data_IF_623282201345
#
_entry.id   IF_623282201345
#
_cell.length_a   1.000
_cell.length_b   1.000
_cell.length_c   1.000
_cell.angle_alpha   90.00
_cell.angle_beta   90.00
_cell.angle_gamma   90.00
#
_symmetry.space_group_name_H-M   'P 1'
#
loop_
_entity.id
_entity.type
_entity.pdbx_description
1 polymer ?
#
# COMPACT_ATOMS: atom_id res chain seq x y z
N UNK A 1 6.96 47.55 -33.37
CA UNK A 1 6.80 46.16 -33.40
C UNK A 1 6.36 45.73 -32.42
N UNK A 2 4.78 45.16 -31.91
CA UNK A 2 4.63 44.30 -31.01
C UNK A 2 4.60 43.14 -31.18
N UNK A 3 5.79 42.85 -30.00
CA UNK A 3 5.92 41.26 -29.67
C UNK A 3 4.60 40.72 -28.98
N UNK A 4 3.48 40.23 -29.62
CA UNK A 4 2.91 39.31 -29.42
C UNK A 4 3.56 37.86 -29.01
N UNK A 5 3.68 37.49 -27.48
CA UNK A 5 4.36 36.58 -26.94
C UNK A 5 2.35 35.42 -26.75
N UNK A 6 2.54 34.64 -27.43
CA UNK A 6 1.98 33.75 -27.68
C UNK A 6 2.22 32.37 -26.57
N UNK A 7 1.65 32.51 -25.65
CA UNK A 7 1.55 31.75 -24.65
C UNK A 7 1.01 30.55 -24.90
N UNK A 8 2.09 29.19 -25.41
CA UNK A 8 1.62 28.36 -25.84
C UNK A 8 0.53 27.55 -24.53
N UNK A 9 -0.62 27.60 -24.58
CA UNK A 9 -1.53 27.55 -23.41
C UNK A 9 -1.94 25.64 -23.47
N UNK A 10 -1.32 25.38 -24.39
CA UNK A 10 -2.06 23.28 -24.29
C UNK A 10 -1.88 22.50 -23.26
N UNK A 11 -0.51 22.57 -22.84
CA UNK A 11 0.04 21.63 -21.67
C UNK A 11 -0.38 22.32 -20.37
N UNK A 12 -0.67 23.95 -20.11
CA UNK A 12 -0.36 24.44 -19.03
C UNK A 12 -1.91 25.04 -18.56
N UNK A 13 -3.02 24.75 -19.59
CA UNK A 13 -4.57 25.28 -18.87
C UNK A 13 -4.82 24.81 -17.87
N UNK A 14 -4.88 23.45 -17.31
CA UNK A 14 -5.36 22.83 -16.41
C UNK A 14 -4.84 23.10 -15.31
N UNK A 15 -3.45 23.27 -14.92
CA UNK A 15 -2.83 23.81 -13.93
C UNK A 15 -3.18 24.99 -14.03
N UNK A 16 -2.65 26.00 -14.48
CA UNK A 16 -3.42 27.07 -14.52
C UNK A 16 -4.71 27.51 -13.86
N UNK A 17 -6.04 26.45 -14.37
CA UNK A 17 -7.17 26.66 -14.34
C UNK A 17 -7.37 26.47 -12.74
N UNK A 18 -6.62 25.16 -12.25
CA UNK A 18 -6.78 24.70 -10.84
C UNK A 18 -6.18 25.87 -10.09
N UNK A 19 -4.95 26.34 -10.61
CA UNK A 19 -4.40 27.27 -9.60
C UNK A 19 -5.48 28.83 -9.48
N UNK A 20 -6.24 28.90 -10.20
CA UNK A 20 -7.43 29.49 -10.43
C UNK A 20 -8.55 29.50 -10.03
N UNK A 21 -8.61 28.35 -8.97
CA UNK A 21 -9.70 27.89 -8.68
C UNK A 21 -10.68 27.63 -9.37
N UNK A 22 -10.85 27.11 -10.94
CA UNK A 22 -11.53 27.32 -12.18
C UNK A 22 -12.02 25.69 -11.91
N UNK A 23 -13.05 25.14 -11.49
CA UNK A 23 -12.99 23.54 -11.43
C UNK A 23 -12.74 23.27 -13.19
N UNK A 24 -12.26 22.58 -14.00
CA UNK A 24 -12.22 21.84 -14.87
C UNK A 24 -12.67 20.89 -15.23
N UNK A 25 -14.18 20.87 -16.05
CA UNK A 25 -14.78 19.39 -15.99
C UNK A 25 -13.89 18.99 -17.65
N UNK A 26 -13.34 17.89 -16.49
CA UNK A 26 -12.86 17.20 -18.24
C UNK A 26 -13.70 16.28 -19.28
N UNK A 27 -13.64 17.20 -20.41
CA UNK A 27 -14.43 15.96 -21.41
C UNK A 27 -14.32 14.92 -22.03
N UNK A 28 -13.22 14.36 -21.65
CA UNK A 28 -12.41 13.21 -21.90
C UNK A 28 -12.54 11.98 -20.50
N UNK A 29 -13.43 11.20 -20.55
CA UNK A 29 -13.08 9.88 -19.73
C UNK A 29 -11.81 8.68 -19.99
N UNK A 30 -10.93 9.72 -20.23
CA UNK A 30 -9.76 9.68 -20.38
C UNK A 30 -8.77 9.88 -19.65
N UNK A 31 -7.96 9.80 -19.12
CA UNK A 31 -6.57 10.70 -17.58
C UNK A 31 -7.18 11.01 -16.89
N UNK A 32 -7.78 10.62 -15.92
CA UNK A 32 -7.43 11.19 -14.29
C UNK A 32 -5.98 10.40 -14.14
N UNK A 33 -5.41 11.63 -14.07
CA UNK A 33 -3.92 11.15 -13.81
C UNK A 33 -3.36 11.19 -12.19
N UNK A 34 -4.56 11.10 -11.50
CA UNK A 34 -4.32 10.27 -10.39
C UNK A 34 -3.66 8.93 -11.18
N UNK A 35 -2.35 9.05 -10.70
CA UNK A 35 -1.43 7.83 -10.55
C UNK A 35 -1.96 7.16 -9.66
N UNK A 36 -2.40 6.69 -9.19
CA UNK A 36 -2.82 5.85 -8.25
C UNK A 36 -1.40 4.68 -8.30
N UNK A 37 -0.44 4.61 -6.94
CA UNK A 37 0.59 3.78 -6.77
C UNK A 37 -0.08 2.63 -7.02
N UNK A 38 1.17 1.70 -7.94
CA UNK A 38 0.63 0.23 -7.97
C UNK A 38 0.71 -0.42 -6.17
N UNK A 39 0.03 -1.31 -5.89
CA UNK A 39 -0.24 -1.81 -4.53
C UNK A 39 0.15 -3.11 -4.12
N UNK A 40 1.56 -3.28 -4.02
CA UNK A 40 2.14 -4.24 -3.43
C UNK A 40 1.53 -5.17 -2.06
N UNK A 41 1.09 -6.51 -1.53
CA UNK A 41 0.35 -7.14 -0.68
C UNK A 41 0.93 -8.33 -0.94
N UNK A 42 0.72 -9.47 0.31
CA UNK A 42 0.91 -10.93 0.49
C UNK A 42 -0.36 -11.65 -0.21
N UNK A 43 -0.38 -12.16 -0.96
CA UNK A 43 -1.71 -12.98 -1.28
C UNK A 43 -1.63 -14.66 -0.31
N UNK A 44 -2.65 -14.32 0.45
CA UNK A 44 -3.14 -15.30 1.51
C UNK A 44 -3.80 -16.81 0.48
N UNK A 45 -4.60 -16.62 -0.25
CA UNK A 45 -5.21 -17.44 -1.08
C UNK A 45 -4.70 -18.40 -2.27
N UNK A 46 -4.85 -19.23 -2.30
CA UNK A 46 -4.25 -20.17 -3.91
C UNK A 46 -5.52 -19.31 -4.80
N UNK A 47 -4.86 -19.40 -6.00
CA UNK A 47 -6.02 -19.04 -7.25
C UNK A 47 -6.21 -20.66 -8.11
N UNK A 48 -7.10 -20.54 -8.52
CA UNK A 48 -6.77 -22.45 -8.69
C UNK A 48 -7.38 -22.15 -10.42
N UNK A 49 -6.73 -22.99 -11.37
CA UNK A 49 -7.46 -22.69 -12.76
C UNK A 49 -7.20 -24.20 -13.10
N UNK A 50 -8.10 -24.42 -14.27
CA UNK A 50 -8.85 -25.70 -14.91
C UNK A 50 -7.62 -25.89 -16.02
N UNK A 51 -7.38 -27.71 -15.65
CA UNK A 51 -6.29 -28.06 -16.73
C UNK A 51 -7.16 -29.06 -17.17
N UNK A 52 -7.40 -29.30 -18.45
CA UNK A 52 -7.57 -30.88 -19.48
C UNK A 52 -6.66 -31.74 -19.75
N UNK A 53 -6.79 -32.99 -18.50
CA UNK A 53 -6.04 -33.71 -18.95
C UNK A 53 -6.94 -35.18 -19.30
N UNK A 54 -6.83 -35.90 -20.90
CA UNK A 54 -7.26 -36.81 -21.14
C UNK A 54 -8.95 -36.26 -21.01
N UNK A 55 -9.16 -35.40 -21.58
CA UNK A 55 -10.60 -35.21 -21.96
C UNK A 55 -11.92 -34.58 -20.14
N UNK A 56 -10.92 -34.55 -19.09
CA UNK A 56 -11.49 -34.57 -17.81
C UNK A 56 -10.71 -32.92 -17.31
N UNK A 57 -11.57 -32.11 -16.63
CA UNK A 57 -11.50 -30.86 -16.33
C UNK A 57 -10.94 -31.34 -14.98
N UNK A 58 -9.62 -30.99 -14.50
CA UNK A 58 -8.93 -31.28 -13.07
C UNK A 58 -8.66 -29.33 -12.70
N UNK A 59 -8.82 -29.60 -11.49
CA UNK A 59 -8.24 -28.23 -10.75
C UNK A 59 -7.16 -28.23 -10.36
N UNK A 60 -6.19 -27.26 -10.78
CA UNK A 60 -4.37 -27.03 -10.62
C UNK A 60 -4.65 -25.49 -9.68
N UNK A 61 -3.62 -26.02 -9.18
CA UNK A 61 -2.92 -24.35 -8.37
C UNK A 61 -2.65 -23.79 -9.20
N UNK A 62 -2.68 -22.35 -9.86
CA UNK A 62 -1.57 -21.92 -10.56
C UNK A 62 -1.20 -20.90 -10.35
N UNK A 63 -1.96 -20.07 -9.17
CA UNK A 63 -1.04 -19.18 -8.07
C UNK A 63 -1.32 -19.72 -6.57
N UNK A 64 -0.19 -19.88 -6.17
CA UNK A 64 0.17 -20.73 -4.84
C UNK A 64 -0.44 -19.52 -3.78
N UNK A 65 -0.82 -19.92 -2.61
CA UNK A 65 -0.77 -18.97 -1.48
C UNK A 65 0.28 -18.04 -0.99
N UNK A 66 0.76 -17.32 -0.86
CA UNK A 66 1.77 -16.99 0.06
C UNK A 66 2.81 -16.08 -1.10
N UNK A 67 2.20 -15.44 -1.93
CA UNK A 67 2.80 -15.11 -3.39
C UNK A 67 2.49 -13.33 -2.68
N UNK A 68 3.37 -12.51 -3.22
CA UNK A 68 3.12 -11.21 -3.04
C UNK A 68 2.33 -10.59 -4.38
N UNK A 69 1.46 -10.20 -4.64
CA UNK A 69 0.47 -9.65 -5.36
C UNK A 69 1.03 -8.06 -5.44
N UNK A 70 1.21 -7.57 -6.76
CA UNK A 70 1.05 -6.31 -7.68
C UNK A 70 -0.23 -6.14 -8.25
N UNK A 71 -0.75 -4.97 -7.58
CA UNK A 71 -1.77 -4.29 -8.32
C UNK A 71 -1.35 -3.10 -8.71
N UNK A 72 -1.40 -3.04 -10.39
CA UNK A 72 -1.19 -1.94 -10.94
C UNK A 72 -2.07 -0.73 -11.25
N UNK A 73 -1.85 0.05 -11.53
CA UNK A 73 -2.53 1.20 -11.68
C UNK A 73 -3.77 1.09 -12.47
N UNK A 74 -3.87 0.04 -13.46
CA UNK A 74 -5.14 -0.31 -14.47
C UNK A 74 -6.09 -1.29 -13.75
N UNK A 75 -5.54 -1.68 -12.74
CA UNK A 75 -6.07 -2.66 -11.82
C UNK A 75 -5.97 -4.25 -12.30
N UNK A 76 -4.74 -4.23 -13.28
CA UNK A 76 -4.69 -5.91 -13.04
C UNK A 76 -3.37 -6.62 -12.54
N UNK A 77 -3.44 -7.49 -11.78
CA UNK A 77 -2.85 -8.48 -10.40
C UNK A 77 -1.36 -9.21 -11.43
N UNK A 78 -0.76 -9.26 -10.98
CA UNK A 78 0.76 -10.06 -11.00
C UNK A 78 1.15 -10.52 -9.10
N UNK A 79 1.75 -11.83 -9.74
CA UNK A 79 1.77 -12.60 -8.59
C UNK A 79 3.51 -12.98 -8.83
N UNK A 80 4.18 -12.83 -7.67
CA UNK A 80 5.80 -13.57 -7.51
C UNK A 80 5.81 -14.18 -6.31
N UNK A 81 6.58 -15.40 -6.39
CA UNK A 81 7.28 -15.73 -4.88
C UNK A 81 8.68 -15.10 -3.80
N UNK A 82 8.69 -14.34 -5.09
CA UNK A 82 10.11 -13.18 -4.47
C UNK A 82 9.74 -12.19 -5.15
N UNK A 83 10.43 -11.31 -4.47
CA UNK A 83 10.17 -9.56 -5.04
C UNK A 83 11.62 -9.36 -4.07
N UNK A 84 12.45 -8.18 -5.07
CA UNK A 84 12.80 -7.02 -4.51
C UNK A 84 12.34 -5.53 -4.20
N UNK A 85 12.77 -5.16 -3.04
CA UNK A 85 11.90 -4.10 -2.59
C UNK A 85 12.98 -3.23 -2.46
N UNK A 86 12.78 -1.79 -2.78
CA UNK A 86 13.83 -0.47 -2.43
C UNK A 86 13.11 0.43 -2.10
N UNK A 87 12.87 0.33 -0.42
CA UNK A 87 12.40 1.67 0.90
C UNK A 87 12.97 2.66 0.13
N UNK A 88 11.73 3.94 0.15
CA UNK A 88 12.24 5.03 0.33
C UNK A 88 11.82 5.67 1.44
N UNK A 89 10.15 5.38 1.70
CA UNK A 89 9.91 6.35 2.20
C UNK A 89 8.92 5.68 3.50
N UNK A 90 8.33 5.61 4.23
CA UNK A 90 7.86 4.88 5.89
C UNK A 90 6.83 6.05 6.41
N UNK A 91 5.62 5.54 6.28
CA UNK A 91 4.28 6.40 7.05
C UNK A 91 3.33 5.62 7.52
N UNK A 92 3.20 6.16 8.40
CA UNK A 92 1.71 5.04 9.79
C UNK A 92 0.40 6.22 9.66
N UNK A 93 -0.52 4.98 9.68
CA UNK A 93 -1.80 5.40 9.74
C UNK A 93 -2.96 4.52 10.38
N UNK A 94 -3.87 5.30 11.20
CA UNK A 94 -5.05 4.28 11.77
C UNK A 94 -5.74 3.85 10.17
N UNK A 95 -6.59 2.51 10.56
CA UNK A 95 -7.60 2.06 9.42
C UNK A 95 -8.82 0.96 9.91
N UNK A 96 -9.70 1.67 9.91
CA UNK A 96 -11.01 0.93 10.27
C UNK A 96 -11.93 0.19 9.55
N UNK A 97 -12.87 -0.43 9.22
CA UNK A 97 -13.04 -1.21 8.28
C UNK A 97 -14.98 -0.99 8.91
N UNK A 98 -15.45 -0.02 8.59
CA UNK A 98 -16.82 0.29 8.54
C UNK A 98 -18.08 -0.15 7.72
N UNK A 99 -18.88 -1.35 8.00
CA UNK A 99 -19.36 -2.13 7.21
C UNK A 99 -20.90 -1.06 7.27
N UNK A 100 -21.42 -1.50 5.88
CA UNK A 100 -22.80 -0.44 5.59
C UNK A 100 -23.58 -0.79 6.49
N UNK A 101 -24.84 -0.44 7.08
CA UNK A 101 -25.55 -0.81 8.45
C UNK A 101 -27.07 0.28 7.68
N UNK A 102 -27.71 -0.27 6.42
CA UNK A 102 -29.20 0.31 6.24
C UNK A 102 -29.89 -0.80 5.68
N UNK A 103 -30.90 -1.83 6.52
CA UNK A 103 -31.47 -2.62 6.07
C UNK A 103 -32.15 -2.98 4.63
N UNK A 104 -32.02 -1.64 3.91
CA UNK A 104 -32.88 -1.54 2.33
C UNK A 104 -31.77 -1.83 1.48
N UNK A 105 -30.41 -1.67 1.78
CA UNK A 105 -29.30 -1.65 0.58
C UNK A 105 -28.63 -3.16 0.82
N UNK A 106 -29.28 -3.94 -0.66
CA UNK A 106 -28.72 -4.87 -0.65
C UNK A 106 -27.99 -4.96 -2.17
N UNK A 107 -26.38 -5.26 -1.23
CA UNK A 107 -25.62 -5.10 -2.08
C UNK A 107 -23.86 -4.27 -1.87
N UNK A 108 -24.53 -2.98 -1.38
CA UNK A 108 -23.62 -1.98 -0.53
C UNK A 108 -22.39 -2.63 0.32
N UNK A 109 -21.20 -2.68 -0.65
CA UNK A 109 -20.12 -3.01 0.49
C UNK A 109 -19.66 -1.80 1.65
N UNK A 110 -19.32 -2.25 2.61
CA UNK A 110 -19.01 -1.41 3.68
C UNK A 110 -17.30 -0.57 3.32
N UNK A 111 -17.05 0.20 3.89
CA UNK A 111 -15.95 1.27 3.52
C UNK A 111 -14.67 1.16 4.29
N UNK A 112 -13.56 1.43 4.40
CA UNK A 112 -12.46 1.73 5.13
C UNK A 112 -12.28 3.14 5.85
N UNK A 113 -11.95 3.31 6.74
CA UNK A 113 -11.86 5.05 7.41
C UNK A 113 -10.21 5.07 7.55
N UNK A 114 -9.79 5.58 7.41
CA UNK A 114 -8.46 6.07 7.39
C UNK A 114 -7.96 7.50 7.80
N UNK A 115 -7.13 7.54 9.08
CA UNK A 115 -6.52 8.74 9.26
C UNK A 115 -5.51 9.01 8.28
N UNK A 116 -4.98 10.17 8.78
CA UNK A 116 -4.11 10.92 7.80
C UNK A 116 -2.53 10.19 8.13
N UNK A 117 -1.85 10.34 6.87
CA UNK A 117 -0.78 9.59 7.40
C UNK A 117 0.57 10.52 8.02
N UNK A 118 1.66 9.56 9.24
CA UNK A 118 2.25 10.82 9.83
C UNK A 118 3.84 9.65 10.01
N UNK A 119 4.83 10.21 10.20
CA UNK A 119 6.11 10.08 10.17
C UNK A 119 6.22 8.82 11.98
N UNK A 120 6.88 8.21 12.33
CA UNK A 120 7.04 7.21 13.40
C UNK A 120 7.08 7.73 14.64
N UNK A 121 7.54 9.21 14.82
CA UNK A 121 7.87 10.06 15.81
C UNK A 121 6.07 10.66 16.06
N UNK A 122 5.58 11.12 15.32
CA UNK A 122 3.75 11.36 15.97
C UNK A 122 3.08 10.45 15.59
N UNK A 123 2.96 9.07 14.93
CA UNK A 123 2.11 8.00 15.49
C UNK A 123 2.17 7.24 16.59
N UNK A 124 0.94 6.99 17.37
CA UNK A 124 0.57 6.72 18.32
C UNK A 124 0.85 7.70 19.81
N UNK A 125 1.44 8.87 18.95
CA UNK A 125 1.00 10.44 20.68
C UNK A 125 0.54 11.13 20.04
N UNK A 126 0.21 11.45 18.87
CA UNK A 126 -0.52 12.42 17.89
C UNK A 126 -2.04 11.66 18.29
N UNK A 127 -3.18 12.77 18.04
CA UNK A 127 -4.45 12.29 17.16
C UNK A 127 -4.51 12.95 16.35
N UNK A 128 -5.00 11.82 15.35
CA UNK A 128 -4.87 11.54 13.82
C UNK A 128 -6.17 11.49 13.19
N UNK A 129 -6.86 12.74 12.90
CA UNK A 129 -8.27 13.14 11.54
C UNK A 129 -8.19 11.94 11.09
N UNK A 130 -9.59 11.28 11.06
CA UNK A 130 -9.55 10.13 9.84
C UNK A 130 -10.48 10.82 8.94
N UNK A 131 -10.97 10.22 7.87
CA UNK A 131 -12.07 10.64 6.43
C UNK A 131 -13.22 10.84 7.54
N UNK A 132 -13.39 10.46 8.27
CA UNK A 132 -14.95 10.87 8.73
C UNK A 132 -14.99 12.20 9.94
N UNK A 133 -13.44 12.40 10.50
CA UNK A 133 -13.49 14.11 11.14
C UNK A 133 -13.27 13.42 12.51
N UNK A 134 -13.03 11.89 12.60
CA UNK A 134 -12.66 11.15 13.99
C UNK A 134 -11.70 11.19 14.66
N UNK A 135 -11.15 11.30 15.49
CA UNK A 135 -9.58 11.07 16.26
C UNK A 135 -9.19 9.72 16.15
N UNK A 136 -8.06 9.06 15.20
CA UNK A 136 -7.54 7.63 15.17
C UNK A 136 -8.39 6.83 14.79
N UNK A 137 -9.37 6.80 13.59
CA UNK A 137 -10.41 6.10 13.36
C UNK A 137 -11.36 5.67 14.50
N UNK A 138 -11.65 6.69 16.32
CA UNK A 138 -12.24 6.35 17.38
C UNK A 138 -11.63 5.47 18.11
N UNK A 139 -10.08 5.64 17.98
CA UNK A 139 -9.59 4.93 18.95
C UNK A 139 -8.55 6.04 19.52
N UNK A 140 -8.45 5.75 21.23
CA UNK A 140 -7.68 7.08 21.45
C UNK A 140 -6.18 6.83 21.32
N UNK A 141 -5.33 7.82 21.39
CA UNK A 141 -3.61 8.00 21.03
C UNK A 141 -2.78 7.29 22.30
N UNK A 142 -2.05 6.74 22.09
CA UNK A 142 -1.04 6.12 23.27
C UNK A 142 -1.69 5.04 24.01
N UNK A 143 -0.99 4.82 25.29
CA UNK A 143 -1.62 3.38 26.00
C UNK A 143 -2.56 3.70 26.53
N UNK A 144 -3.21 2.62 26.57
CA UNK A 144 -5.12 2.32 26.79
C UNK A 144 -4.65 1.68 28.21
N UNK A 145 -4.80 2.50 29.60
CA UNK A 145 -4.81 2.15 30.93
C UNK A 145 -6.53 1.48 30.92
N UNK A 146 -6.13 0.52 31.77
CA UNK A 146 -7.69 -0.22 32.35
C UNK A 146 -8.48 -1.05 31.00
N UNK A 147 -7.37 -1.02 30.59
CA UNK A 147 -8.53 -2.09 29.37
C UNK A 147 -9.69 -2.72 29.46
N UNK A 148 -9.56 -3.24 30.97
CA UNK A 148 -10.95 -4.21 31.57
C UNK A 148 -11.83 -4.04 31.71
N UNK A 149 -11.91 -2.26 32.47
CA UNK A 149 -12.58 -1.36 32.83
C UNK A 149 -13.81 -0.97 31.41
N UNK A 150 -13.17 -0.77 30.50
CA UNK A 150 -13.66 -0.43 29.44
C UNK A 150 -15.02 -0.79 29.09
N UNK A 151 -16.05 -0.26 28.33
CA UNK A 151 -17.18 -0.92 27.70
C UNK A 151 -16.75 -1.78 27.07
N UNK A 152 -17.82 -3.19 26.68
CA UNK A 152 -17.46 -4.09 25.37
C UNK A 152 -17.46 -3.61 24.01
N UNK A 153 -18.33 -2.73 23.82
CA UNK A 153 -18.67 -2.00 22.67
C UNK A 153 -17.06 -1.18 22.57
N UNK A 154 -16.46 -0.35 23.22
CA UNK A 154 -15.29 0.54 23.01
C UNK A 154 -14.25 -0.43 23.15
N UNK A 155 -14.35 -1.75 23.65
CA UNK A 155 -13.00 -2.94 23.51
C UNK A 155 -13.30 -3.47 22.15
N UNK A 156 -14.45 -3.80 21.09
CA UNK A 156 -14.24 -4.31 20.05
C UNK A 156 -14.19 -3.01 19.24
N UNK A 157 -14.90 -1.70 19.18
CA UNK A 157 -14.09 -0.73 18.44
C UNK A 157 -12.81 -0.45 18.27
N UNK A 158 -11.77 -0.80 19.53
CA UNK A 158 -10.77 -0.14 19.54
C UNK A 158 -9.87 -1.35 18.63
N UNK A 159 -10.25 -2.81 19.00
CA UNK A 159 -9.88 -3.79 18.53
C UNK A 159 -9.92 -4.14 16.80
N UNK A 160 -11.09 -3.27 16.51
CA UNK A 160 -11.39 -2.76 14.74
C UNK A 160 -10.40 -1.88 14.33
N UNK A 161 -9.62 -1.32 14.98
CA UNK A 161 -8.87 0.09 14.56
C UNK A 161 -7.51 -1.00 14.51
N UNK A 162 -6.98 -0.92 12.82
CA UNK A 162 -5.78 -1.53 12.69
C UNK A 162 -4.49 -0.47 12.48
N UNK A 163 -3.04 -0.68 13.19
CA UNK A 163 -2.74 0.42 12.83
C UNK A 163 -1.58 -0.21 11.37
N UNK A 164 -1.47 0.94 10.25
CA UNK A 164 -0.78 0.49 9.25
C UNK A 164 0.33 1.18 8.95
N UNK A 165 1.09 0.27 8.65
CA UNK A 165 2.43 0.88 8.18
C UNK A 165 2.96 1.04 6.49
N UNK A 166 3.00 2.26 6.38
CA UNK A 166 2.64 2.21 4.68
C UNK A 166 4.30 2.39 4.29
N UNK A 167 4.84 1.50 3.25
CA UNK A 167 5.94 1.32 2.84
C UNK A 167 5.72 1.99 1.21
N UNK A 168 6.72 3.21 1.22
CA UNK A 168 6.91 3.61 -0.76
C UNK A 168 8.15 3.26 -1.03
N UNK A 169 8.13 2.77 -2.03
CA UNK A 169 9.36 2.33 -2.92
C UNK A 169 9.17 1.60 -4.12
N UNK A 170 10.43 1.27 -4.74
CA UNK A 170 10.13 0.63 -5.95
C UNK A 170 10.24 -0.82 -5.63
N UNK A 171 9.47 -1.69 -6.72
CA UNK A 171 9.18 -3.18 -6.31
C UNK A 171 9.73 -3.69 -7.85
N UNK A 172 10.50 -4.87 -7.69
CA UNK A 172 10.72 -6.15 -9.05
C UNK A 172 10.21 -7.20 -8.46
N UNK A 173 9.45 -7.73 -9.51
CA UNK A 173 8.91 -9.03 -9.18
C UNK A 173 9.67 -10.03 -10.16
N UNK A 174 10.54 -11.22 -9.50
CA UNK A 174 11.05 -12.42 -10.00
C UNK A 174 10.28 -13.29 -10.17
N UNK A 175 10.23 -13.84 -11.85
CA UNK A 175 9.61 -14.95 -11.73
C UNK A 175 7.68 -14.81 -11.93
N UNK A 176 7.51 -13.43 -12.07
CA UNK A 176 5.71 -13.43 -12.43
C UNK A 176 4.98 -14.09 -13.18
N UNK A 177 4.25 -14.13 -12.54
CA UNK A 177 2.71 -14.74 -12.90
C UNK A 177 1.86 -13.48 -13.10
N UNK A 178 0.23 -14.16 -14.05
CA UNK A 178 -0.61 -13.51 -13.86
C UNK A 178 -1.78 -14.38 -13.25
N UNK A 179 -3.10 -13.82 -13.27
CA UNK A 179 -4.40 -14.31 -12.24
C UNK A 179 -4.22 -16.35 -12.90
N UNK A 180 -3.55 -16.07 -14.43
CA UNK A 180 -4.09 -17.66 -15.02
C UNK A 180 -2.66 -18.30 -14.70
N UNK A 181 -1.99 -17.67 -13.83
CA UNK A 181 -0.21 -18.77 -13.72
C UNK A 181 0.44 -18.87 -15.14
N UNK A 182 0.09 -18.04 -15.84
CA UNK A 182 1.05 -17.47 -17.54
C UNK A 182 2.05 -16.79 -16.85
N UNK A 183 3.12 -16.80 -17.45
CA UNK A 183 4.27 -15.79 -16.86
C UNK A 183 3.93 -14.34 -17.81
N UNK A 184 4.17 -13.65 -16.74
CA UNK A 184 4.09 -11.87 -17.38
C UNK A 184 5.86 -11.34 -17.37
N UNK A 185 5.75 -10.68 -18.38
CA UNK A 185 6.90 -9.54 -18.20
C UNK A 185 6.99 -8.36 -16.72
N UNK A 186 8.06 -9.04 -16.26
CA UNK A 186 8.24 -7.97 -14.81
C UNK A 186 8.71 -6.53 -15.28
N UNK A 187 8.48 -5.70 -15.09
CA UNK A 187 9.10 -4.40 -15.24
C UNK A 187 9.78 -4.37 -13.43
N UNK A 188 11.68 -3.85 -14.18
CA UNK A 188 11.78 -3.53 -12.77
C UNK A 188 11.63 -1.68 -12.34
N UNK A 189 11.78 -1.75 -11.00
CA UNK A 189 11.90 -0.84 -10.24
C UNK A 189 10.01 0.20 -10.45
N UNK A 190 9.22 -0.91 -10.49
CA UNK A 190 7.62 0.01 -10.41
C UNK A 190 7.31 0.21 -8.98
N UNK A 191 7.30 1.96 -9.25
CA UNK A 191 7.01 2.34 -7.91
C UNK A 191 5.11 2.10 -7.52
N UNK A 192 5.56 1.47 -5.68
CA UNK A 192 4.25 1.66 -5.48
C UNK A 192 4.29 1.45 -3.94
N UNK A 193 2.86 1.67 -3.22
CA UNK A 193 2.88 1.41 -1.74
C UNK A 193 2.47 0.07 -1.67
N UNK A 194 3.19 -0.17 -0.17
CA UNK A 194 3.04 -1.28 0.19
C UNK A 194 2.29 -1.31 1.73
N UNK A 195 0.91 -1.31 2.19
CA UNK A 195 0.26 -1.39 3.12
C UNK A 195 0.28 -2.11 3.91
N UNK A 196 0.41 -2.56 5.21
CA UNK A 196 1.13 -3.48 6.18
C UNK A 196 -0.03 -3.36 7.42
N UNK A 197 -1.08 -3.83 7.38
CA UNK A 197 -1.75 -4.05 8.55
C UNK A 197 -2.01 -5.18 9.80
N UNK A 198 -1.35 -6.67 9.01
CA UNK A 198 -0.89 -7.31 9.57
C UNK A 198 -0.07 -7.30 10.97
N UNK A 199 0.17 -7.49 11.89
CA UNK A 199 0.48 -7.80 13.08
C UNK A 199 1.77 -7.76 13.13
N UNK A 200 2.21 -9.30 12.64
CA UNK A 200 3.33 -10.06 12.71
C UNK A 200 4.09 -9.34 11.60
N UNK A 201 3.44 -9.31 10.22
CA UNK A 201 4.30 -8.23 9.02
C UNK A 201 4.45 -6.75 9.41
N UNK A 202 3.90 -6.28 10.25
CA UNK A 202 4.19 -4.95 10.84
C UNK A 202 5.60 -4.77 11.80
N UNK A 203 5.65 -5.81 12.65
CA UNK A 203 6.91 -6.31 13.88
C UNK A 203 8.15 -6.46 12.75
N UNK A 204 7.81 -7.41 11.79
CA UNK A 204 9.01 -8.21 10.93
C UNK A 204 9.68 -6.75 9.83
N UNK A 205 9.10 -6.58 9.45
CA UNK A 205 9.15 -4.80 8.89
C UNK A 205 9.77 -4.05 9.41
N UNK A 206 9.44 -3.54 10.80
CA UNK A 206 9.76 -3.11 11.52
C UNK A 206 11.01 -3.29 12.16
N UNK A 207 11.45 -4.05 12.49
CA UNK A 207 13.12 -4.87 12.73
C UNK A 207 13.73 -4.74 12.02
N UNK A 208 13.16 -4.67 10.48
CA UNK A 208 14.41 -4.33 9.47
C UNK A 208 14.94 -2.91 9.38
N UNK A 209 13.67 -2.10 9.39
CA UNK A 209 13.76 -0.33 9.25
C UNK A 209 14.77 -0.30 10.38
N UNK A 210 14.68 -0.77 11.62
CA UNK A 210 15.18 -0.15 13.08
C UNK A 210 16.56 -0.74 12.76
N UNK A 211 16.91 -2.01 11.70
CA UNK A 211 18.20 -1.97 11.19
C UNK A 211 19.16 -1.08 10.41
N UNK A 212 18.33 -0.90 9.22
CA UNK A 212 18.95 0.80 8.61
C UNK A 212 19.14 1.24 9.49
N UNK A 213 18.45 2.16 10.54
CA UNK A 213 18.51 3.38 11.66
C UNK A 213 20.01 2.82 12.57
N UNK A 214 20.14 1.06 12.86
CA UNK A 214 21.25 1.02 13.69
C UNK A 214 22.49 1.20 12.74
N UNK A 215 22.28 0.74 11.64
CA UNK A 215 23.53 0.88 10.62
C UNK A 215 23.91 2.01 10.09
N UNK A 216 23.36 3.33 10.79
CA UNK A 216 23.24 4.46 10.21
C UNK A 216 22.96 4.18 8.30
N UNK A 217 22.22 3.27 8.03
CA UNK A 217 21.76 3.55 6.47
C UNK A 217 20.92 4.26 6.27
N UNK A 218 20.29 5.15 4.77
CA UNK A 218 19.43 5.14 4.19
C UNK A 218 18.54 4.57 3.70
N UNK A 219 17.05 4.54 3.98
CA UNK A 219 16.35 3.23 2.90
C UNK A 219 16.64 3.02 1.90
N UNK A 220 16.43 3.78 0.51
CA UNK A 220 17.01 3.67 -0.78
C UNK A 220 18.43 3.20 -0.74
N UNK A 221 19.14 2.74 -0.07
CA UNK A 221 20.44 2.54 -0.22
C UNK A 221 20.93 1.04 -0.55
N UNK A 222 19.32 0.40 0.10
CA UNK A 222 19.58 -1.23 0.37
C UNK A 222 18.38 -1.85 -0.97
N UNK A 223 18.19 -2.94 -1.24
CA UNK A 223 17.07 -3.24 -1.53
C UNK A 223 16.60 -4.57 -0.39
N UNK A 224 15.28 -4.35 -0.42
CA UNK A 224 14.80 -5.68 0.63
C UNK A 224 14.32 -7.07 -0.14
N UNK A 225 14.95 -8.36 -0.48
CA UNK A 225 14.43 -9.16 -0.77
C UNK A 225 13.56 -10.00 -0.01
N UNK A 226 12.19 -10.31 -0.34
CA UNK A 226 11.10 -10.65 0.52
C UNK A 226 10.60 -12.05 -0.46
N UNK A 227 10.64 -12.75 0.66
CA UNK A 227 9.46 -14.12 0.27
C UNK A 227 8.58 -14.17 1.51
N UNK A 228 8.04 -15.25 1.75
CA UNK A 228 7.08 -15.35 2.76
C UNK A 228 6.85 -16.51 3.55
N UNK A 229 6.71 -17.25 4.28
CA UNK A 229 6.43 -18.15 5.36
C UNK A 229 4.82 -18.30 5.85
N UNK A 230 4.70 -19.81 5.70
CA UNK A 230 3.04 -20.01 5.69
C UNK A 230 3.20 -20.53 7.35
N UNK A 231 2.09 -20.07 8.26
CA UNK A 231 1.68 -20.58 9.21
C UNK A 231 0.33 -20.99 9.40
N UNK A 232 0.05 -21.93 9.71
CA UNK A 232 -1.24 -23.00 9.41
C UNK A 232 -2.02 -22.02 11.33
N UNK A 233 -3.38 -21.63 11.11
CA UNK A 233 -4.23 -20.93 12.16
C UNK A 233 -5.22 -22.29 12.45
N UNK A 234 -5.08 -21.89 13.83
CA UNK A 234 -6.22 -22.56 14.71
C UNK A 234 -7.77 -23.12 13.66
N UNK A 235 -8.26 -22.08 13.28
CA UNK A 235 -9.35 -22.61 12.66
C UNK A 235 -8.57 -23.31 10.83
N UNK A 236 -7.44 -23.89 10.64
CA UNK A 236 -7.15 -23.88 9.34
C UNK A 236 -6.94 -23.38 7.97
N UNK A 237 -7.24 -22.04 8.61
CA UNK A 237 -6.38 -21.28 7.71
C UNK A 237 -5.28 -20.89 7.43
N UNK A 238 -4.40 -20.78 6.71
CA UNK A 238 -2.91 -20.34 6.40
C UNK A 238 -2.94 -18.96 6.64
N UNK A 239 -2.28 -18.41 7.15
CA UNK A 239 -1.45 -17.38 6.88
C UNK A 239 0.10 -16.86 6.39
N UNK A 240 0.29 -16.10 5.17
CA UNK A 240 1.74 -16.19 5.39
C UNK A 240 2.28 -14.92 6.19
N UNK A 241 3.36 -14.82 6.29
CA UNK A 241 4.19 -14.01 6.78
C UNK A 241 5.44 -13.47 5.82
N UNK A 242 6.14 -12.15 5.68
CA UNK A 242 6.85 -11.63 5.29
C UNK A 242 8.08 -12.13 6.27
N UNK A 243 8.99 -12.97 5.00
CA UNK A 243 10.45 -13.20 5.16
C UNK A 243 11.38 -12.33 4.63
N UNK A 244 12.46 -11.69 5.36
CA UNK A 244 13.17 -9.98 4.93
C UNK A 244 14.61 -11.07 4.78
N UNK A 245 15.10 -10.45 3.99
CA UNK A 245 16.77 -10.41 3.85
C UNK A 245 17.40 -9.34 3.14
N UNK A 246 17.93 -8.45 3.58
CA UNK A 246 19.15 -7.19 3.43
C UNK A 246 20.25 -7.51 3.49
N UNK A 247 21.08 -7.18 2.66
CA UNK A 247 22.35 -6.78 2.73
C UNK A 247 23.10 -5.52 3.18
N UNK A 248 23.76 -5.47 4.41
CA UNK A 248 24.35 -3.82 4.68
C UNK A 248 25.94 -4.03 4.22
N UNK A 249 26.57 -4.93 3.96
CA UNK A 249 27.51 -5.13 3.22
C UNK A 249 27.68 -3.82 2.12
N UNK A 250 26.72 -4.28 0.83
CA UNK A 250 26.98 -3.11 -0.47
C UNK A 250 26.01 -1.95 -0.05
N UNK A 251 26.07 -0.79 -0.42
CA UNK A 251 25.35 0.25 -0.61
C UNK A 251 25.55 0.69 -2.17
N UNK A 252 23.73 0.83 -1.95
CA UNK A 252 23.65 1.47 -3.41
C UNK A 252 23.72 3.37 -3.42
N UNK A 253 24.14 3.58 -4.32
CA UNK A 253 23.91 4.80 -5.05
C UNK A 253 22.63 5.10 -5.29
N UNK A 254 22.59 6.75 -4.90
CA UNK A 254 20.77 7.61 -4.71
C UNK A 254 21.33 7.95 -6.21
N UNK A 255 20.47 8.06 -7.18
CA UNK A 255 20.50 8.13 -8.76
C UNK A 255 19.61 9.70 -8.98
N UNK A 256 19.51 10.06 -9.72
CA UNK A 256 18.81 11.97 -9.46
C UNK A 256 17.43 11.45 -9.84
N UNK A 257 16.91 10.50 -10.84
CA UNK A 257 15.69 9.92 -10.65
C UNK A 257 15.39 9.64 -9.48
N UNK A 258 15.83 8.79 -8.93
CA UNK A 258 15.17 8.16 -7.59
C UNK A 258 15.07 9.75 -6.60
N UNK A 259 15.93 10.49 -6.57
CA UNK A 259 15.42 11.58 -5.78
C UNK A 259 14.27 12.39 -6.22
N UNK A 260 14.27 12.44 -7.31
CA UNK A 260 12.82 12.96 -7.72
C UNK A 260 11.58 12.26 -7.24
N UNK A 261 11.89 10.39 -7.87
CA UNK A 261 10.41 10.08 -7.19
C UNK A 261 10.42 9.85 -6.01
N UNK A 262 11.63 10.30 -4.97
CA UNK A 262 11.20 10.36 -3.55
C UNK A 262 10.78 11.59 -3.09
N UNK A 263 10.73 12.86 -3.66
CA UNK A 263 10.07 13.90 -3.74
C UNK A 263 8.42 13.53 -4.26
N UNK A 264 8.69 12.81 -5.31
CA UNK A 264 6.92 12.22 -5.70
C UNK A 264 6.57 11.79 -4.16
N UNK A 265 6.94 10.78 -4.07
CA UNK A 265 6.38 9.84 -2.71
C UNK A 265 5.62 10.58 -1.61
N UNK A 266 6.73 11.79 -1.36
CA UNK A 266 6.34 12.93 -0.14
C UNK A 266 5.05 13.84 -0.80
N UNK A 267 5.02 14.18 -2.10
CA UNK A 267 3.73 15.19 -2.09
C UNK A 267 2.32 13.98 -2.42
N UNK A 268 2.51 12.79 -2.75
CA UNK A 268 1.60 11.52 -3.17
C UNK A 268 1.27 11.63 -1.46
N UNK A 269 2.19 11.71 -0.52
CA UNK A 269 1.46 11.75 0.87
C UNK A 269 0.68 13.16 0.94
N UNK A 270 1.39 14.19 1.19
CA UNK A 270 0.91 15.38 1.15
C UNK A 270 -0.85 15.27 0.67
N UNK A 271 -0.85 14.80 -0.74
CA UNK A 271 -2.10 15.27 -1.30
C UNK A 271 -3.14 14.37 -0.38
N UNK A 272 -2.35 12.63 -0.05
CA UNK A 272 -3.77 12.15 0.12
C UNK A 272 -4.42 12.93 1.73
N UNK A 273 -3.28 14.12 2.10
CA UNK A 273 -3.96 14.13 3.62
C UNK A 273 -4.99 15.71 3.01
N UNK A 274 -5.30 16.12 1.65
CA UNK A 274 -6.17 17.23 1.29
C UNK A 274 -7.34 16.47 1.25
N UNK A 275 -7.77 15.38 0.86
CA UNK A 275 -8.53 14.30 0.54
C UNK A 275 -9.43 13.70 1.65
N UNK A 276 -8.92 14.15 3.27
CA UNK A 276 -9.83 14.10 4.54
C UNK A 276 -10.09 15.46 4.98
#
# INVERSE_FOLDING_TARGET
>A
MNNIVTLDTSNNFDSMAEAMGIAVKSTSAAESNNSSLARLRIWHQSIMGTEQVKGKSRQVEVVPGGTYRLQDANGDFSYADKVSFKPFLQQFFYSRYVPYVKPDDQGRKGRFVKSVMVGQSQFGRDDLIDTDGKVNCGRPAGYIKNWGDLPEAQQKLFMSVKRVRALFGLVTLHDAVDNTGEPVSSEEGIPVIWEIDNKDAFKTIGLIIDKFASNRRLLPQHHIELTTTGEAMANGNMIYKPVTKVDFTTTLPLAEEEKELFANFKLWVQLSLIHI
#
